data_IF_630738787052
#
_entry.id   IF_630738787052
#
_cell.length_a   1.000
_cell.length_b   1.000
_cell.length_c   1.000
_cell.angle_alpha   90.00
_cell.angle_beta   90.00
_cell.angle_gamma   90.00
#
_symmetry.space_group_name_H-M   'P 1'
#
loop_
_entity.id
_entity.type
_entity.pdbx_description
1 polymer ?
#
# COMPACT_ATOMS: atom_id res chain seq x y z
N UNK A 1 20.82 157.03 81.87
CA UNK A 1 20.46 155.25 82.30
C UNK A 1 19.47 154.69 81.68
N UNK A 2 18.01 154.90 81.11
CA UNK A 2 17.58 154.21 80.66
C UNK A 2 17.85 154.11 79.04
N UNK A 3 18.66 154.70 78.36
CA UNK A 3 18.97 154.05 77.19
C UNK A 3 20.04 152.72 76.93
N UNK A 4 20.55 152.54 78.52
CA UNK A 4 21.85 151.72 77.66
C UNK A 4 20.90 150.46 78.47
N UNK A 5 19.65 150.48 79.54
CA UNK A 5 18.88 149.69 79.83
C UNK A 5 18.21 148.91 78.36
N UNK A 6 17.23 150.14 77.86
CA UNK A 6 16.65 149.28 76.64
C UNK A 6 17.25 148.75 75.66
N UNK A 7 18.36 149.29 75.56
CA UNK A 7 19.60 148.31 74.23
C UNK A 7 20.31 146.94 75.01
N UNK A 8 20.31 147.34 76.23
CA UNK A 8 20.78 145.76 76.83
C UNK A 8 19.16 144.76 76.71
N UNK A 9 18.21 145.30 77.24
CA UNK A 9 17.22 144.32 77.14
C UNK A 9 16.90 143.74 75.18
N UNK A 10 17.31 144.74 74.25
CA UNK A 10 17.21 144.50 73.33
C UNK A 10 17.42 143.68 72.88
N UNK A 11 19.37 143.81 73.28
CA UNK A 11 20.41 142.55 73.07
C UNK A 11 19.69 141.29 73.68
N UNK A 12 19.59 141.44 74.66
CA UNK A 12 19.06 140.23 75.47
C UNK A 12 18.10 139.83 74.73
N UNK A 13 17.18 140.30 74.20
CA UNK A 13 15.71 139.70 73.36
C UNK A 13 16.18 139.28 71.81
N UNK A 14 17.24 139.88 71.67
CA UNK A 14 17.78 139.60 70.00
C UNK A 14 18.47 138.28 70.35
N UNK A 15 19.33 137.89 71.34
CA UNK A 15 20.45 136.66 72.24
C UNK A 15 19.10 135.66 72.31
N UNK A 16 18.21 135.93 72.98
CA UNK A 16 17.27 134.91 73.61
C UNK A 16 16.53 134.07 71.53
N UNK A 17 16.11 135.41 71.05
CA UNK A 17 15.82 135.07 69.51
C UNK A 17 16.47 134.00 69.03
N UNK A 18 17.70 134.64 68.75
CA UNK A 18 18.65 133.84 68.19
C UNK A 18 19.07 132.19 69.07
N UNK A 19 18.64 131.98 70.12
CA UNK A 19 19.58 130.77 71.07
C UNK A 19 17.78 130.43 70.66
N UNK A 20 16.57 130.91 70.74
CA UNK A 20 15.90 129.89 70.09
C UNK A 20 15.50 129.40 68.79
N UNK A 21 15.89 130.22 67.77
CA UNK A 21 16.24 130.03 66.39
C UNK A 21 17.21 128.86 66.45
N UNK A 22 18.31 128.70 66.95
CA UNK A 22 19.36 128.25 67.25
C UNK A 22 18.64 126.71 67.50
N UNK A 23 18.19 126.60 68.44
CA UNK A 23 17.54 125.52 69.46
C UNK A 23 16.78 124.69 68.18
N UNK A 24 15.88 125.60 67.51
CA UNK A 24 14.88 125.31 66.18
C UNK A 24 15.87 124.30 65.01
N UNK A 25 16.47 125.14 64.80
CA UNK A 25 17.39 124.96 63.92
C UNK A 25 18.07 123.40 64.43
N UNK A 26 18.89 123.37 65.26
CA UNK A 26 19.37 122.25 65.90
C UNK A 26 18.32 120.75 66.48
N UNK A 27 17.32 121.32 66.85
CA UNK A 27 16.46 120.21 66.61
C UNK A 27 15.58 119.45 64.86
N UNK A 28 15.76 120.31 63.97
CA UNK A 28 15.35 120.04 62.80
C UNK A 28 16.53 119.48 61.94
N UNK A 29 17.97 119.72 62.66
CA UNK A 29 19.29 118.95 61.65
C UNK A 29 18.83 117.91 62.95
N UNK A 30 18.60 117.61 63.60
CA UNK A 30 18.95 116.06 64.70
C UNK A 30 17.25 114.95 63.73
N UNK A 31 16.67 115.80 63.87
CA UNK A 31 15.29 114.87 63.24
C UNK A 31 15.82 114.68 62.01
N UNK A 32 16.21 115.54 60.91
CA UNK A 32 17.13 115.43 60.03
C UNK A 32 18.12 114.04 59.51
N UNK A 33 18.86 114.29 60.61
CA UNK A 33 19.69 112.85 60.66
C UNK A 33 19.68 112.06 61.21
N UNK A 34 18.62 111.78 62.08
CA UNK A 34 17.39 110.62 62.29
C UNK A 34 17.14 109.91 61.20
N UNK A 35 15.84 110.86 60.25
CA UNK A 35 15.61 110.36 59.37
C UNK A 35 16.36 109.85 57.99
N UNK A 36 17.60 110.64 57.72
CA UNK A 36 18.84 110.06 57.12
C UNK A 36 19.32 108.66 57.65
N UNK A 37 19.49 108.52 58.77
CA UNK A 37 20.43 107.25 59.58
C UNK A 37 19.23 106.37 59.30
N UNK A 38 18.00 106.57 59.15
CA UNK A 38 16.85 105.34 59.45
C UNK A 38 16.77 104.89 57.85
N UNK A 39 16.29 106.14 56.24
CA UNK A 39 16.68 105.54 55.48
C UNK A 39 18.28 104.95 54.43
N UNK A 40 19.34 105.49 55.54
CA UNK A 40 20.19 104.44 54.87
C UNK A 40 20.06 103.14 55.25
N UNK A 41 19.66 102.84 56.73
CA UNK A 41 19.40 101.78 57.18
C UNK A 41 18.22 100.75 56.31
N UNK A 42 17.56 101.52 55.68
CA UNK A 42 16.35 101.05 54.70
C UNK A 42 17.24 100.67 53.55
N UNK A 43 17.56 101.82 52.97
CA UNK A 43 18.59 101.43 51.64
C UNK A 43 19.42 99.98 51.68
N UNK A 44 20.20 99.91 52.85
CA UNK A 44 21.15 99.08 53.00
C UNK A 44 21.03 97.66 53.48
N UNK A 45 19.13 97.55 53.68
CA UNK A 45 18.55 96.60 53.91
C UNK A 45 18.10 96.12 52.76
N UNK A 46 16.88 96.85 52.02
CA UNK A 46 16.31 96.58 50.82
C UNK A 46 17.93 96.31 49.19
N UNK A 47 18.84 96.60 49.87
CA UNK A 47 20.01 96.40 48.61
C UNK A 47 20.96 94.94 49.24
N UNK A 48 20.70 94.21 50.35
CA UNK A 48 20.93 93.06 50.94
C UNK A 48 19.78 92.37 50.70
N UNK A 49 18.82 92.58 50.44
CA UNK A 49 17.24 91.74 49.60
C UNK A 49 17.41 91.80 48.58
N UNK A 50 17.67 93.02 47.92
CA UNK A 50 17.77 92.66 46.36
C UNK A 50 19.22 91.52 46.13
N UNK A 51 20.14 91.62 46.47
CA UNK A 51 21.11 90.70 46.12
C UNK A 51 21.10 88.99 46.26
N UNK A 52 20.13 88.82 47.50
CA UNK A 52 19.67 87.22 48.13
C UNK A 52 18.82 86.91 46.61
N UNK A 53 17.63 87.97 46.64
CA UNK A 53 16.94 87.57 45.11
C UNK A 53 17.38 87.43 44.12
N UNK A 54 18.38 87.96 43.71
CA UNK A 54 19.31 87.74 42.44
C UNK A 54 20.18 86.14 42.56
N UNK A 55 20.76 86.28 43.97
CA UNK A 55 21.40 85.02 44.19
C UNK A 55 20.25 83.70 43.52
N UNK A 56 19.27 84.07 44.58
CA UNK A 56 17.98 83.04 44.69
C UNK A 56 17.44 82.69 42.82
N UNK A 57 17.29 83.58 42.42
CA UNK A 57 17.45 84.06 40.50
C UNK A 57 17.91 82.96 40.02
N UNK A 58 19.27 83.75 39.89
CA UNK A 58 20.51 82.77 39.25
C UNK A 58 20.71 81.93 39.59
N UNK A 59 20.08 81.08 41.28
CA UNK A 59 20.58 79.61 41.05
C UNK A 59 18.98 78.93 40.70
N UNK A 60 17.82 79.41 40.41
CA UNK A 60 16.83 78.88 40.09
C UNK A 60 16.81 78.75 38.56
N UNK A 61 17.55 79.63 37.82
CA UNK A 61 18.02 79.57 36.46
C UNK A 61 18.68 78.69 35.58
N UNK A 62 19.94 78.34 36.94
CA UNK A 62 20.52 77.54 36.51
C UNK A 62 19.66 75.89 36.81
N UNK A 63 19.23 75.55 37.85
CA UNK A 63 18.36 74.77 38.09
C UNK A 63 17.48 74.44 36.74
N UNK A 64 17.42 75.66 35.93
CA UNK A 64 16.26 75.37 35.34
C UNK A 64 16.43 75.21 33.90
N UNK A 65 18.00 75.15 33.63
CA UNK A 65 18.41 75.09 32.41
C UNK A 65 18.82 73.52 32.73
N UNK A 66 19.51 72.97 34.01
CA UNK A 66 20.10 71.88 33.67
C UNK A 66 18.79 70.94 33.91
N UNK A 67 17.62 71.17 34.75
CA UNK A 67 16.59 70.37 33.91
C UNK A 67 15.67 70.19 32.84
N UNK A 68 15.57 71.01 31.97
CA UNK A 68 15.98 71.65 30.65
C UNK A 68 16.37 70.62 29.41
N UNK A 69 17.80 70.66 29.68
CA UNK A 69 18.88 69.58 28.95
C UNK A 69 18.21 68.35 29.66
N UNK A 70 17.55 67.84 30.76
CA UNK A 70 17.41 66.24 31.26
C UNK A 70 16.12 66.08 30.03
N UNK A 71 15.28 66.83 30.05
CA UNK A 71 13.90 66.72 29.67
C UNK A 71 14.34 66.87 28.55
N UNK A 72 14.96 67.40 27.21
CA UNK A 72 15.44 67.26 26.15
C UNK A 72 16.30 66.11 26.10
N UNK A 73 16.98 65.28 26.61
CA UNK A 73 17.83 64.12 26.33
C UNK A 73 16.68 62.67 26.61
N UNK A 74 15.92 62.86 27.43
CA UNK A 74 14.50 62.14 27.66
C UNK A 74 13.55 62.16 26.71
N UNK A 75 13.81 63.31 26.07
CA UNK A 75 12.62 63.15 24.90
C UNK A 75 13.17 62.45 23.66
N UNK A 76 14.45 62.63 23.35
CA UNK A 76 15.50 61.91 22.27
C UNK A 76 15.66 60.31 22.14
N UNK A 77 15.62 60.47 23.93
CA UNK A 77 15.45 58.35 24.23
C UNK A 77 14.28 58.07 24.10
N UNK A 78 13.32 58.62 24.51
CA UNK A 78 11.63 58.37 23.85
C UNK A 78 11.45 58.17 22.33
N UNK A 79 11.87 59.24 21.46
CA UNK A 79 11.92 59.39 20.34
C UNK A 79 12.42 57.83 19.69
N UNK A 80 13.76 57.31 19.75
CA UNK A 80 14.59 56.62 19.58
C UNK A 80 13.67 55.57 19.91
N UNK A 81 13.61 55.11 21.36
CA UNK A 81 12.71 53.93 21.80
C UNK A 81 10.97 53.84 20.90
N UNK A 82 11.11 54.57 20.37
CA UNK A 82 9.70 54.50 19.65
C UNK A 82 9.69 54.08 18.29
N UNK A 83 10.89 54.47 17.68
CA UNK A 83 11.69 53.97 16.69
C UNK A 83 11.66 52.74 16.86
N UNK A 84 12.66 52.23 17.96
CA UNK A 84 12.82 50.64 17.94
C UNK A 84 11.21 50.12 18.54
N UNK A 85 10.53 50.20 18.88
CA UNK A 85 9.18 49.41 19.31
C UNK A 85 8.71 49.33 17.36
N UNK A 86 8.21 50.45 16.92
CA UNK A 86 7.87 50.25 15.41
C UNK A 86 8.73 49.06 14.48
N UNK A 87 9.94 49.71 14.73
CA UNK A 87 10.34 48.16 14.33
C UNK A 87 10.49 46.85 14.41
N UNK A 88 10.11 47.04 15.91
CA UNK A 88 10.12 45.64 16.34
C UNK A 88 8.54 44.87 16.17
N UNK A 89 7.63 45.96 16.06
CA UNK A 89 6.51 45.28 15.76
C UNK A 89 6.21 45.04 14.69
N UNK A 90 7.00 45.53 13.16
CA UNK A 90 6.63 45.45 12.12
C UNK A 90 7.31 43.83 11.95
N UNK A 91 8.28 43.77 12.51
CA UNK A 91 9.16 42.23 12.45
C UNK A 91 8.45 41.26 12.53
N UNK A 92 7.53 41.57 14.20
CA UNK A 92 6.66 40.43 14.57
C UNK A 92 5.64 39.78 13.79
N UNK A 93 5.13 41.22 13.56
CA UNK A 93 3.75 41.13 11.98
C UNK A 93 4.51 40.26 11.32
N UNK A 94 5.54 40.71 10.31
CA UNK A 94 6.21 39.85 9.45
C UNK A 94 6.96 38.23 10.02
N UNK A 95 7.01 38.00 11.59
CA UNK A 95 7.48 36.81 11.55
C UNK A 95 6.32 35.98 12.01
N UNK A 96 5.05 36.86 12.59
CA UNK A 96 3.59 35.96 12.99
C UNK A 96 2.95 35.63 11.32
N UNK A 97 3.06 36.13 10.03
CA UNK A 97 2.66 36.12 8.94
C UNK A 97 3.36 34.97 8.09
N UNK A 98 4.97 35.05 8.23
CA UNK A 98 5.73 33.58 8.00
C UNK A 98 5.22 31.99 8.94
N UNK A 99 5.30 32.43 10.33
CA UNK A 99 4.59 30.76 11.09
C UNK A 99 3.15 30.61 10.36
N UNK A 100 2.41 31.59 10.36
CA UNK A 100 1.10 31.30 9.64
C UNK A 100 1.31 30.25 8.44
N UNK A 101 1.93 30.66 7.28
CA UNK A 101 2.37 30.07 6.37
C UNK A 101 2.86 28.83 6.35
N UNK A 102 3.62 28.63 7.60
CA UNK A 102 4.40 27.39 7.42
C UNK A 102 3.73 26.87 8.45
N UNK A 103 2.25 26.72 9.35
CA UNK A 103 1.76 26.00 9.62
C UNK A 103 0.70 25.58 8.79
N UNK A 104 0.12 26.40 7.98
CA UNK A 104 -0.72 25.94 6.07
C UNK A 104 -0.21 24.59 6.17
N UNK A 105 1.25 24.92 5.25
CA UNK A 105 1.91 24.06 4.84
C UNK A 105 2.39 22.93 5.45
N UNK A 106 2.02 23.12 6.58
CA UNK A 106 2.86 21.53 7.79
C UNK A 106 1.12 20.98 7.70
N UNK A 107 0.25 21.68 7.28
CA UNK A 107 -1.22 20.78 7.67
C UNK A 107 -1.69 20.22 6.39
N UNK A 108 -1.03 20.88 5.42
CA UNK A 108 -1.51 20.38 3.70
C UNK A 108 -0.74 19.13 4.02
N UNK A 109 0.40 19.02 4.14
CA UNK A 109 1.82 17.81 3.90
C UNK A 109 1.17 16.58 5.29
N UNK A 110 0.88 17.19 6.20
CA UNK A 110 0.58 15.97 6.66
C UNK A 110 -0.98 15.52 6.32
N UNK A 111 -1.91 15.90 5.68
CA UNK A 111 -3.12 15.58 4.88
C UNK A 111 -2.87 15.00 3.54
N UNK A 112 -1.51 15.40 3.01
CA UNK A 112 -1.13 14.27 1.89
C UNK A 112 -0.24 13.36 2.71
N UNK A 113 0.13 12.98 3.52
CA UNK A 113 0.69 12.07 4.35
C UNK A 113 0.00 10.93 4.45
N UNK A 114 -1.65 11.31 4.95
CA UNK A 114 -2.53 10.65 5.39
C UNK A 114 -3.00 9.92 4.53
N UNK A 115 -3.51 10.70 3.07
CA UNK A 115 -4.41 10.11 2.65
C UNK A 115 -2.93 8.99 1.69
N UNK A 116 -1.62 9.33 0.98
CA UNK A 116 -0.54 8.36 1.07
C UNK A 116 -0.63 7.19 1.79
N UNK A 117 -0.94 7.17 3.20
CA UNK A 117 -0.58 5.46 4.30
C UNK A 117 -2.46 5.28 3.67
N UNK A 118 -2.98 5.84 3.56
CA UNK A 118 -4.62 5.43 3.42
C UNK A 118 -4.67 4.56 2.18
N UNK A 119 -4.05 4.94 0.86
CA UNK A 119 -3.62 4.43 -0.81
C UNK A 119 -2.49 3.35 -0.63
N UNK A 120 -1.91 3.68 0.63
CA UNK A 120 -0.96 2.26 0.84
C UNK A 120 -1.57 1.51 1.38
N UNK A 121 -2.52 1.10 2.68
CA UNK A 121 -3.32 0.53 3.24
C UNK A 121 -4.06 -0.25 2.35
N UNK A 122 -4.82 0.21 1.00
CA UNK A 122 -5.58 -0.23 0.54
C UNK A 122 -5.45 -0.89 -0.72
N UNK A 123 -3.99 -0.57 -0.90
CA UNK A 123 -3.13 -0.93 -1.77
C UNK A 123 -2.61 -2.65 -1.41
N UNK A 124 -2.21 -2.39 -0.19
CA UNK A 124 -1.80 -3.83 1.17
C UNK A 124 -2.88 -4.96 0.82
N UNK A 125 -4.08 -4.52 1.41
CA UNK A 125 -5.50 -5.06 1.43
C UNK A 125 -5.58 -6.25 -0.47
N UNK A 126 -5.73 -5.06 -1.51
CA UNK A 126 -5.50 -5.82 -2.77
C UNK A 126 -4.57 -6.88 -3.09
N UNK A 127 -3.71 -6.65 -2.62
CA UNK A 127 -2.38 -7.16 -2.86
C UNK A 127 -2.12 -8.39 -2.08
N UNK A 128 -3.19 -8.85 -1.03
CA UNK A 128 -3.01 -9.61 0.37
C UNK A 128 -4.56 -10.47 -0.64
N UNK A 129 -5.80 -9.99 -1.05
CA UNK A 129 -6.78 -10.86 -1.90
C UNK A 129 -5.99 -11.34 -3.19
N UNK A 130 -5.25 -10.35 -4.38
CA UNK A 130 -4.55 -11.20 -5.15
C UNK A 130 -3.46 -12.28 -4.74
N UNK A 131 -2.79 -11.82 -3.60
CA UNK A 131 -2.03 -13.72 -3.51
C UNK A 131 -2.75 -14.38 -2.82
N UNK A 132 -3.76 -14.31 -2.15
CA UNK A 132 -4.95 -15.20 -1.62
C UNK A 132 -5.48 -16.00 -2.78
N UNK A 133 -5.98 -15.35 -3.92
CA UNK A 133 -6.32 -15.95 -5.25
C UNK A 133 -5.02 -17.21 -6.02
N UNK A 134 -4.01 -15.89 -6.40
CA UNK A 134 -2.95 -16.53 -7.00
C UNK A 134 -2.73 -18.29 -6.33
N UNK A 135 -2.97 -18.58 -4.93
CA UNK A 135 -2.71 -19.90 -4.11
C UNK A 135 -3.67 -20.51 -4.48
N UNK A 136 -5.32 -19.86 -4.26
CA UNK A 136 -5.80 -21.10 -4.78
C UNK A 136 -5.54 -21.10 -6.06
N UNK A 137 -5.30 -20.45 -7.22
CA UNK A 137 -5.19 -21.25 -9.02
C UNK A 137 -3.86 -21.80 -8.65
N UNK A 138 -2.81 -21.92 -7.96
CA UNK A 138 -1.64 -22.55 -8.08
C UNK A 138 -2.61 -23.85 -7.86
N UNK A 139 -2.80 -23.98 -6.26
CA UNK A 139 -3.14 -25.47 -5.69
C UNK A 139 -4.23 -25.96 -6.86
N UNK A 140 -5.27 -25.19 -7.75
CA UNK A 140 -5.98 -26.18 -8.72
C UNK A 140 -4.97 -26.63 -9.79
N UNK A 141 -4.14 -25.74 -10.32
CA UNK A 141 -3.13 -26.13 -11.47
C UNK A 141 -2.58 -27.59 -11.10
N UNK A 142 -1.72 -27.35 -9.66
CA UNK A 142 -1.24 -28.59 -8.80
C UNK A 142 -2.08 -30.01 -9.14
N UNK A 143 -3.37 -30.00 -8.86
CA UNK A 143 -4.52 -31.11 -8.17
C UNK A 143 -4.63 -31.33 -10.08
N UNK A 144 -4.77 -30.46 -10.97
CA UNK A 144 -4.74 -30.75 -12.50
C UNK A 144 -3.42 -31.72 -13.05
N UNK A 145 -2.29 -31.21 -12.72
CA UNK A 145 -1.14 -31.59 -13.06
C UNK A 145 -1.09 -32.98 -12.44
N UNK A 146 -1.41 -33.26 -11.38
CA UNK A 146 -1.73 -34.61 -11.01
C UNK A 146 -2.51 -35.52 -11.55
N UNK A 147 -4.10 -35.23 -11.74
CA UNK A 147 -5.25 -35.48 -12.62
C UNK A 147 -4.34 -36.46 -13.54
N UNK A 148 -3.63 -35.13 -14.50
CA UNK A 148 -3.11 -35.72 -15.96
C UNK A 148 -2.23 -36.60 -16.25
N UNK A 149 -1.23 -36.64 -15.17
CA UNK A 149 -0.32 -37.74 -15.04
C UNK A 149 -0.74 -39.37 -14.55
N UNK A 150 -2.21 -39.35 -13.85
CA UNK A 150 -2.71 -40.28 -13.54
C UNK A 150 -3.42 -40.85 -15.23
N UNK A 151 -3.80 -40.05 -15.70
CA UNK A 151 -4.70 -40.43 -16.82
C UNK A 151 -3.62 -41.11 -17.92
N UNK A 152 -2.55 -40.03 -17.98
CA UNK A 152 -1.63 -40.51 -19.10
C UNK A 152 -0.89 -42.23 -18.57
N UNK A 153 -0.34 -42.17 -17.03
CA UNK A 153 -0.23 -43.72 -16.57
C UNK A 153 -0.99 -44.51 -16.96
N UNK A 154 -2.83 -44.43 -16.77
CA UNK A 154 -3.58 -45.31 -17.21
C UNK A 154 -3.64 -45.52 -18.29
N UNK A 155 -3.85 -44.55 -19.33
CA UNK A 155 -3.18 -44.45 -20.85
C UNK A 155 -2.25 -45.55 -21.39
N UNK A 156 -1.12 -45.59 -20.48
CA UNK A 156 0.18 -46.28 -21.18
C UNK A 156 -0.45 -47.66 -20.42
N UNK A 157 -0.83 -47.47 -19.46
CA UNK A 157 -1.39 -49.47 -19.10
C UNK A 157 -2.36 -49.65 -20.02
N UNK A 158 -3.35 -49.41 -20.53
CA UNK A 158 -4.21 -49.73 -21.51
C UNK A 158 -4.13 -49.91 -22.86
N UNK A 159 -2.93 -49.08 -22.70
CA UNK A 159 -1.76 -49.38 -24.49
C UNK A 159 -1.06 -50.50 -24.23
N UNK A 160 -0.87 -50.95 -23.37
CA UNK A 160 0.12 -52.31 -23.24
C UNK A 160 -0.70 -53.43 -23.18
N UNK A 161 -1.82 -53.58 -22.49
CA UNK A 161 -2.91 -54.67 -22.24
C UNK A 161 -3.98 -54.64 -23.73
N UNK A 162 -3.89 -53.65 -24.53
CA UNK A 162 -4.66 -53.62 -25.61
C UNK A 162 -3.73 -54.13 -26.89
N UNK A 163 -1.94 -54.33 -26.87
CA UNK A 163 -1.15 -54.74 -27.54
C UNK A 163 -1.19 -56.36 -27.35
N UNK A 164 -1.00 -56.74 -25.60
CA UNK A 164 -1.13 -58.21 -24.98
C UNK A 164 -2.27 -58.68 -25.90
N UNK A 165 -3.71 -58.20 -25.77
CA UNK A 165 -5.08 -58.42 -26.27
C UNK A 165 -4.54 -58.61 -27.65
N UNK A 166 -4.34 -57.57 -28.70
CA UNK A 166 -4.03 -57.66 -30.55
C UNK A 166 -3.16 -59.18 -30.26
N UNK A 167 -2.06 -59.56 -30.15
CA UNK A 167 -1.29 -60.54 -29.71
C UNK A 167 -2.14 -61.69 -29.52
N UNK A 168 -2.79 -61.94 -28.32
CA UNK A 168 -3.43 -62.81 -28.73
C UNK A 168 -4.59 -63.17 -29.62
N UNK A 169 -5.50 -62.34 -30.35
CA UNK A 169 -6.74 -62.37 -31.01
C UNK A 169 -5.72 -62.68 -32.52
N UNK A 170 -4.52 -61.96 -32.68
CA UNK A 170 -3.94 -62.90 -34.24
C UNK A 170 -3.40 -64.26 -33.63
N UNK A 171 -2.80 -64.55 -32.60
CA UNK A 171 -2.84 -65.80 -32.35
C UNK A 171 -3.92 -67.14 -32.09
N UNK A 172 -4.96 -66.31 -31.94
CA UNK A 172 -6.27 -67.25 -31.67
C UNK A 172 -7.03 -67.29 -33.49
N UNK A 173 -6.91 -66.59 -34.06
CA UNK A 173 -7.17 -66.55 -35.61
C UNK A 173 -5.96 -67.45 -36.17
N UNK A 174 -4.90 -67.30 -36.05
CA UNK A 174 -4.12 -68.14 -36.79
C UNK A 174 -4.40 -69.64 -35.99
N UNK A 175 -5.00 -69.81 -34.74
CA UNK A 175 -4.78 -71.01 -34.95
C UNK A 175 -5.93 -71.73 -35.18
N UNK A 176 -7.25 -70.85 -35.20
CA UNK A 176 -8.90 -70.81 -36.17
C UNK A 176 -8.83 -71.37 -37.49
N UNK A 177 -7.36 -70.85 -38.37
CA UNK A 177 -7.31 -70.92 -39.54
C UNK A 177 -6.51 -72.49 -39.81
N UNK A 178 -5.56 -72.88 -38.74
CA UNK A 178 -4.97 -73.92 -38.54
C UNK A 178 -5.93 -75.24 -38.42
N UNK A 179 -7.20 -74.91 -37.88
CA UNK A 179 -8.32 -75.75 -37.61
C UNK A 179 -9.16 -76.17 -38.92
N UNK A 180 -9.63 -74.98 -39.16
CA UNK A 180 -10.11 -74.78 -40.49
C UNK A 180 -9.60 -75.84 -41.36
N UNK A 181 -7.93 -75.39 -41.91
CA UNK A 181 -7.26 -76.14 -42.72
C UNK A 181 -7.50 -77.62 -42.74
N UNK A 182 -7.42 -78.19 -41.31
CA UNK A 182 -7.34 -79.61 -41.12
C UNK A 182 -9.04 -79.98 -40.73
N UNK A 183 -9.87 -79.32 -41.02
CA UNK A 183 -11.15 -79.77 -40.80
C UNK A 183 -11.09 -80.32 -42.44
N UNK A 184 -11.16 -78.84 -42.98
CA UNK A 184 -11.04 -79.28 -44.74
C UNK A 184 -10.47 -80.44 -45.25
N UNK A 185 -8.83 -80.41 -45.14
CA UNK A 185 -8.29 -82.22 -45.05
C UNK A 185 -9.08 -83.06 -44.56
N UNK A 186 -9.51 -83.45 -43.57
CA UNK A 186 -10.53 -84.48 -43.13
C UNK A 186 -11.74 -84.60 -43.51
N UNK A 187 -12.46 -83.32 -44.44
CA UNK A 187 -13.72 -83.51 -45.05
C UNK A 187 -12.98 -84.28 -46.54
N UNK A 188 -11.80 -84.03 -47.11
CA UNK A 188 -11.44 -84.20 -48.26
C UNK A 188 -11.22 -86.10 -48.29
N UNK A 189 -10.58 -86.26 -47.01
CA UNK A 189 -10.13 -87.53 -46.85
C UNK A 189 -11.35 -88.31 -46.83
N UNK A 190 -12.69 -87.77 -45.87
CA UNK A 190 -13.63 -88.24 -45.93
C UNK A 190 -14.49 -88.77 -46.88
N UNK A 191 -14.67 -87.43 -48.06
CA UNK A 191 -15.13 -87.75 -49.44
C UNK A 191 -14.81 -89.01 -50.34
N UNK A 192 -12.99 -89.01 -50.12
CA UNK A 192 -12.44 -89.66 -50.76
C UNK A 192 -12.57 -91.41 -50.17
N UNK A 193 -12.60 -91.63 -48.90
CA UNK A 193 -13.21 -92.64 -48.38
C UNK A 193 -14.61 -93.23 -48.42
N UNK A 194 -15.17 -92.17 -48.40
CA UNK A 194 -16.71 -92.77 -48.96
C UNK A 194 -16.83 -93.04 -50.43
N UNK A 195 -16.25 -92.27 -51.24
CA UNK A 195 -16.31 -92.55 -52.98
C UNK A 195 -15.41 -94.11 -53.49
N UNK A 196 -14.84 -94.27 -52.26
CA UNK A 196 -14.07 -95.88 -52.14
C UNK A 196 -14.71 -96.42 -51.91
N UNK A 197 -15.68 -96.55 -50.29
CA UNK A 197 -16.16 -97.07 -49.97
C UNK A 197 -17.59 -97.50 -50.81
N UNK A 198 -18.61 -96.53 -51.96
CA UNK A 198 -19.08 -97.01 -52.63
C UNK A 198 -18.88 -97.63 -53.97
N UNK A 199 -17.88 -97.43 -54.43
CA UNK A 199 -16.82 -98.13 -55.34
C UNK A 199 -17.00 -99.51 -54.88
N UNK A 200 -16.92 -100.23 -53.86
CA UNK A 200 -15.88 -101.50 -53.39
C UNK A 200 -17.43 -101.81 -53.40
N UNK A 201 -18.64 -101.12 -52.84
CA UNK A 201 -19.70 -101.80 -52.62
C UNK A 201 -20.93 -101.89 -54.11
N UNK A 202 -20.66 -101.17 -54.94
CA UNK A 202 -20.90 -101.57 -56.49
C UNK A 202 -19.95 -102.80 -57.23
N UNK A 203 -18.73 -102.80 -56.59
CA UNK A 203 -17.81 -103.93 -57.20
C UNK A 203 -18.28 -105.45 -56.16
N UNK A 204 -18.96 -105.00 -55.03
CA UNK A 204 -19.08 -106.36 -54.30
C UNK A 204 -20.79 -106.98 -55.13
N UNK A 205 -21.41 -105.61 -55.04
CA UNK A 205 -23.04 -105.76 -56.29
C UNK A 205 -22.72 -107.11 -57.39
N UNK A 206 -21.76 -105.70 -58.05
CA UNK A 206 -21.10 -106.79 -59.48
C UNK A 206 -20.84 -108.52 -59.25
N UNK A 207 -20.10 -108.61 -58.46
CA UNK A 207 -19.60 -110.01 -58.10
C UNK A 207 -20.41 -110.69 -57.75
N UNK A 208 -21.70 -110.16 -56.80
CA UNK A 208 -22.66 -111.01 -56.15
C UNK A 208 -23.32 -111.94 -57.49
N UNK A 209 -23.59 -110.29 -58.43
CA UNK A 209 -24.20 -110.74 -59.68
C UNK A 209 -23.69 -112.44 -60.30
N UNK A 210 -22.40 -111.82 -60.52
CA UNK A 210 -21.16 -112.54 -60.91
C UNK A 210 -21.48 -114.40 -60.44
N UNK A 211 -21.34 -114.72 -59.19
CA UNK A 211 -21.90 -115.49 -58.23
C UNK A 211 -22.52 -115.84 -58.56
N UNK A 212 -24.30 -115.04 -58.37
CA UNK A 212 -25.36 -115.84 -58.57
C UNK A 212 -25.59 -116.45 -60.52
N UNK A 213 -24.80 -116.03 -61.30
CA UNK A 213 -24.82 -116.48 -62.64
C UNK A 213 -23.98 -117.80 -62.44
N UNK A 214 -22.68 -117.36 -61.97
CA UNK A 214 -22.14 -118.98 -61.94
C UNK A 214 -23.11 -120.11 -61.27
N UNK A 215 -23.20 -119.82 -60.07
CA UNK A 215 -24.53 -120.45 -59.03
C UNK A 215 -25.63 -121.43 -59.89
N UNK A 216 -26.08 -120.15 -60.73
CA UNK A 216 -27.56 -120.76 -61.84
C UNK A 216 -26.53 -121.68 -62.92
N UNK A 217 -25.25 -121.36 -63.30
CA UNK A 217 -24.96 -122.17 -64.35
C UNK A 217 -24.49 -123.44 -63.63
N UNK A 218 -23.96 -123.59 -62.78
CA UNK A 218 -23.18 -124.83 -62.17
C UNK A 218 -24.46 -125.92 -61.64
N UNK A 219 -25.96 -125.13 -61.31
CA UNK A 219 -27.15 -125.92 -61.09
C UNK A 219 -27.41 -126.65 -62.61
N UNK A 220 -27.38 -125.93 -63.55
CA UNK A 220 -27.47 -126.39 -64.72
C UNK A 220 -26.68 -127.51 -65.59
N UNK A 221 -25.32 -127.57 -65.12
CA UNK A 221 -24.60 -128.96 -64.92
C UNK A 221 -24.81 -129.64 -64.17
N UNK A 222 -25.03 -129.36 -63.04
CA UNK A 222 -25.47 -130.58 -61.96
C UNK A 222 -26.89 -131.10 -62.26
N UNK A 223 -28.04 -130.26 -63.15
CA UNK A 223 -29.13 -130.99 -63.44
C UNK A 223 -29.17 -131.77 -64.90
N UNK A 224 -27.46 -131.22 -65.49
CA UNK A 224 -27.59 -132.38 -66.87
C UNK A 224 -26.30 -132.93 -66.32
N UNK A 225 -25.51 -133.28 -65.68
CA UNK A 225 -25.04 -134.61 -65.05
C UNK A 225 -25.72 -135.36 -64.21
N UNK A 226 -27.20 -134.88 -63.42
CA UNK A 226 -27.82 -135.78 -62.82
C UNK A 226 -28.53 -136.78 -64.15
N UNK A 227 -29.10 -135.95 -65.18
CA UNK A 227 -29.68 -136.61 -66.30
C UNK A 227 -28.82 -137.60 -66.60
N UNK A 228 -27.15 -137.45 -67.30
CA UNK A 228 -26.56 -138.38 -67.33
C UNK A 228 -25.84 -139.56 -66.52
N UNK A 229 -26.21 -139.00 -65.44
CA UNK A 229 -26.43 -140.35 -64.34
C UNK A 229 -27.56 -140.97 -64.34
N UNK A 230 -28.28 -140.31 -64.45
CA UNK A 230 -29.96 -141.54 -64.70
C UNK A 230 -29.38 -142.46 -65.97
N UNK A 231 -29.22 -141.22 -67.41
CA UNK A 231 -28.90 -141.98 -68.73
C UNK A 231 -27.85 -143.59 -68.09
N UNK A 232 -26.78 -143.30 -67.58
CA UNK A 232 -25.83 -144.54 -67.16
C UNK A 232 -26.10 -145.57 -66.31
N UNK A 233 -27.64 -145.09 -65.34
CA UNK A 233 -28.04 -145.98 -64.54
C UNK A 233 -29.01 -146.66 -65.21
N UNK A 234 -29.79 -146.16 -66.50
CA UNK A 234 -30.63 -146.95 -67.13
C UNK A 234 -29.98 -147.44 -68.06
N UNK A 235 -28.71 -147.03 -68.24
CA UNK A 235 -28.06 -147.80 -69.84
C UNK A 235 -27.40 -149.46 -68.59
N UNK A 236 -26.93 -148.70 -67.20
CA UNK A 236 -25.87 -149.66 -67.05
C UNK A 236 -27.06 -151.14 -66.28
N UNK A 237 -28.82 -150.50 -66.38
CA UNK A 237 -29.63 -151.32 -65.80
C UNK A 237 -30.12 -152.60 -67.17
N UNK A 238 -30.00 -151.54 -68.61
CA UNK A 238 -30.26 -152.10 -69.59
C UNK A 238 -28.76 -153.33 -69.80
N UNK A 239 -27.91 -153.62 -69.35
CA UNK A 239 -26.61 -154.04 -69.54
C UNK A 239 -27.03 -155.60 -68.37
N UNK A 240 -27.68 -155.70 -67.17
CA UNK A 240 -27.92 -156.45 -66.58
C UNK A 240 -29.14 -157.14 -66.70
N UNK A 241 -30.10 -156.60 -68.23
CA UNK A 241 -31.03 -157.64 -68.11
C UNK A 241 -31.24 -158.33 -69.58
N UNK A 242 -29.61 -158.40 -69.56
CA UNK A 242 -28.65 -159.72 -71.23
C UNK A 242 -27.77 -159.94 -70.48
#
# INVERSE_FOLDING_TARGET
MDTIRKKLDVLRANLTDAEERANASEKVLDESTTRNGQAEKDVTELTNELQKVEDELDAAESRLADITLQLEEAEQQADENERVRKVLETRGMADEERQAQFEAKLTEERERHESAEAEIEELEAKLAEAEEELDELEGRAEDADERSKELEEEATLVGNSLRSLEVQENDSARREQELEEKIQKIGEDYEETVKRADDAECKVCDLEREADAVDAALEKIKEKHAVAEAELASTIQEFEEM
#
